data_IF_564759633935
#
_entry.id   IF_564759633935
#
_cell.length_a   1.000
_cell.length_b   1.000
_cell.length_c   1.000
_cell.angle_alpha   90.00
_cell.angle_beta   90.00
_cell.angle_gamma   90.00
#
_symmetry.space_group_name_H-M   'P 1'
#
loop_
_entity.id
_entity.type
_entity.pdbx_description
1 polymer ?
#
# COMPACT_ATOMS: atom_id res chain seq x y z
N UNK A 1 -26.21 39.81 66.71
CA UNK A 1 -26.24 38.71 66.53
C UNK A 1 -26.31 37.99 65.66
N UNK A 2 -24.58 37.10 64.85
CA UNK A 2 -24.28 36.38 65.32
C UNK A 2 -24.86 35.11 65.43
N UNK A 3 -24.61 33.48 65.24
CA UNK A 3 -23.41 33.08 64.92
C UNK A 3 -24.51 31.58 63.93
N UNK A 4 -23.98 31.19 62.95
CA UNK A 4 -23.02 30.19 62.72
C UNK A 4 -23.86 28.84 62.42
N UNK A 5 -22.35 28.48 61.96
CA UNK A 5 -22.56 26.52 61.34
C UNK A 5 -22.83 25.93 59.69
N UNK A 6 -22.62 25.89 58.85
CA UNK A 6 -21.41 25.25 59.06
C UNK A 6 -21.28 23.47 58.88
N UNK A 7 -21.92 22.89 58.07
CA UNK A 7 -21.39 21.30 57.79
C UNK A 7 -21.36 20.90 56.26
N UNK A 8 -20.55 20.71 54.94
CA UNK A 8 -20.36 19.67 55.03
C UNK A 8 -20.47 18.38 54.28
N UNK A 9 -19.83 18.56 52.80
CA UNK A 9 -19.74 17.18 52.11
C UNK A 9 -20.48 15.98 52.02
N UNK A 10 -21.13 15.89 50.56
CA UNK A 10 -21.65 15.25 49.99
C UNK A 10 -21.04 14.58 48.64
N UNK A 11 -19.65 14.00 49.14
CA UNK A 11 -19.10 12.84 48.27
C UNK A 11 -20.50 11.28 48.23
N UNK A 12 -20.37 10.97 46.38
CA UNK A 12 -20.22 9.68 46.16
C UNK A 12 -21.39 8.90 46.21
N UNK A 13 -21.51 8.34 44.51
CA UNK A 13 -22.08 7.23 44.13
C UNK A 13 -23.43 7.94 43.42
N UNK A 14 -22.99 8.31 41.76
CA UNK A 14 -23.65 7.85 40.46
C UNK A 14 -22.34 6.92 39.78
N UNK A 15 -22.22 6.04 39.71
CA UNK A 15 -22.03 4.24 39.16
C UNK A 15 -22.78 3.75 38.15
N UNK A 16 -22.57 3.35 37.05
CA UNK A 16 -23.66 2.95 36.25
C UNK A 16 -24.61 3.05 35.81
N UNK A 17 -25.30 3.12 34.61
CA UNK A 17 -26.27 3.45 33.45
C UNK A 17 -25.38 3.54 32.17
N UNK A 18 -24.81 3.10 31.63
CA UNK A 18 -24.70 3.04 30.46
C UNK A 18 -24.32 1.57 30.12
N UNK A 19 -25.00 0.45 29.74
CA UNK A 19 -24.87 -1.03 29.21
C UNK A 19 -26.22 -0.97 28.52
N UNK A 20 -25.97 -1.41 27.21
CA UNK A 20 -26.93 -1.98 26.30
C UNK A 20 -27.10 -1.00 25.21
N UNK A 21 -26.24 -0.72 24.42
CA UNK A 21 -26.71 -1.16 23.01
C UNK A 21 -25.52 -0.84 22.18
N UNK A 22 -24.54 -1.82 21.84
CA UNK A 22 -24.38 -2.15 21.10
C UNK A 22 -23.14 -3.00 20.83
N UNK A 23 -24.01 -4.40 21.04
CA UNK A 23 -23.71 -5.64 20.69
C UNK A 23 -23.47 -6.00 18.69
N UNK A 24 -23.19 -4.70 17.85
CA UNK A 24 -22.67 -5.30 17.15
C UNK A 24 -21.68 -6.17 16.87
N UNK A 25 -21.44 -6.97 16.67
CA UNK A 25 -20.15 -8.25 16.55
C UNK A 25 -19.21 -7.32 15.59
N UNK A 26 -18.15 -6.88 15.90
CA UNK A 26 -17.16 -6.81 15.46
C UNK A 26 -16.54 -8.19 14.46
N UNK A 27 -17.31 -8.46 13.65
CA UNK A 27 -16.77 -9.53 13.34
C UNK A 27 -15.22 -8.95 12.64
N UNK A 28 -14.62 -9.62 12.95
CA UNK A 28 -13.14 -9.29 12.02
C UNK A 28 -13.41 -9.96 10.53
N UNK A 29 -13.45 -8.49 9.61
CA UNK A 29 -13.90 -9.16 8.14
C UNK A 29 -12.30 -8.62 7.84
N UNK A 30 -11.73 -9.60 8.18
CA UNK A 30 -10.54 -10.05 6.78
C UNK A 30 -10.93 -9.71 5.45
N UNK A 31 -10.41 -8.69 4.64
CA UNK A 31 -10.80 -7.85 3.51
C UNK A 31 -10.11 -8.71 2.76
N UNK A 32 -10.59 -10.23 2.62
CA UNK A 32 -10.48 -11.06 1.58
C UNK A 32 -11.45 -11.16 0.25
N UNK A 33 -10.93 -9.98 -0.49
CA UNK A 33 -11.92 -9.50 -0.93
C UNK A 33 -12.24 -10.96 -2.53
N UNK A 34 -13.20 -11.29 -3.42
CA UNK A 34 -13.44 -12.28 -4.02
C UNK A 34 -13.59 -11.79 -4.84
N UNK A 35 -12.91 -12.18 -5.63
CA UNK A 35 -12.41 -11.94 -7.30
C UNK A 35 -14.19 -12.86 -8.23
N UNK A 36 -14.95 -12.31 -8.70
CA UNK A 36 -16.18 -12.62 -9.12
C UNK A 36 -16.26 -14.18 -10.38
N UNK A 37 -15.09 -13.83 -11.28
CA UNK A 37 -14.89 -14.71 -12.51
C UNK A 37 -13.58 -14.50 -13.02
N UNK A 38 -13.43 -15.44 -13.76
CA UNK A 38 -11.77 -15.18 -14.55
C UNK A 38 -11.30 -16.35 -14.78
N UNK A 39 -9.92 -16.34 -15.78
CA UNK A 39 -9.35 -17.39 -16.01
C UNK A 39 -7.60 -17.32 -15.41
N UNK A 40 -7.40 -18.62 -14.34
CA UNK A 40 -6.24 -18.77 -14.09
C UNK A 40 -5.18 -19.25 -14.89
N UNK A 41 -4.01 -18.91 -15.14
CA UNK A 41 -3.08 -20.02 -16.28
C UNK A 41 -1.27 -20.11 -14.75
N UNK A 42 -1.29 -21.81 -14.75
CA UNK A 42 -0.61 -22.05 -14.28
C UNK A 42 1.06 -22.35 -14.31
N UNK A 43 2.25 -22.32 -13.69
CA UNK A 43 3.50 -22.34 -14.49
C UNK A 43 3.57 -23.65 -14.96
N UNK A 44 2.99 -24.20 -14.98
CA UNK A 44 2.96 -25.50 -15.66
C UNK A 44 2.03 -25.53 -17.32
N UNK A 45 1.54 -24.34 -17.83
CA UNK A 45 1.10 -23.46 -18.82
C UNK A 45 -0.64 -24.40 -19.18
N UNK A 46 -0.84 -24.93 -17.69
CA UNK A 46 -2.51 -25.06 -17.68
C UNK A 46 -3.63 -23.61 -17.33
N UNK A 47 -4.62 -24.22 -17.73
CA UNK A 47 -5.47 -23.07 -17.62
C UNK A 47 -6.87 -23.27 -16.87
N UNK A 48 -7.50 -23.05 -16.01
CA UNK A 48 -8.51 -22.98 -15.27
C UNK A 48 -9.67 -21.83 -14.90
N UNK A 49 -10.86 -21.97 -15.71
CA UNK A 49 -11.76 -20.96 -15.70
C UNK A 49 -12.14 -20.83 -13.77
N UNK A 50 -12.52 -19.73 -13.31
CA UNK A 50 -13.17 -20.02 -12.29
C UNK A 50 -14.09 -19.03 -12.26
N UNK A 51 -14.67 -19.07 -11.05
CA UNK A 51 -15.51 -18.19 -10.08
C UNK A 51 -15.16 -17.99 -8.86
N UNK A 52 -15.68 -16.61 -7.99
CA UNK A 52 -15.23 -16.85 -6.44
C UNK A 52 -13.76 -16.81 -6.16
N UNK A 53 -12.97 -16.51 -6.99
CA UNK A 53 -11.34 -16.65 -5.84
C UNK A 53 -11.21 -15.90 -5.15
N UNK A 54 -10.30 -16.57 -3.92
CA UNK A 54 -9.74 -15.72 -2.80
C UNK A 54 -8.81 -16.60 -2.46
N UNK A 55 -7.86 -15.15 -2.20
CA UNK A 55 -6.48 -15.24 -1.49
C UNK A 55 -6.36 -15.68 0.02
N UNK A 56 -5.73 -16.56 0.29
CA UNK A 56 -5.71 -16.77 1.83
C UNK A 56 -4.63 -17.44 2.01
N UNK A 57 -3.32 -16.50 3.06
CA UNK A 57 -2.10 -17.11 2.59
C UNK A 57 -1.43 -17.06 1.78
N UNK A 58 -0.62 -18.33 1.41
CA UNK A 58 0.12 -18.62 0.36
C UNK A 58 -0.82 -19.46 -0.72
N UNK A 59 -1.99 -19.48 -0.71
CA UNK A 59 -2.98 -20.35 -1.50
C UNK A 59 -4.09 -18.96 -2.05
N UNK A 60 -4.55 -20.15 -3.03
CA UNK A 60 -5.68 -19.18 -3.75
C UNK A 60 -6.84 -20.46 -3.96
N UNK A 61 -8.08 -19.84 -3.31
CA UNK A 61 -8.93 -20.78 -3.40
C UNK A 61 -9.71 -20.29 -4.54
N UNK A 62 -10.58 -20.92 -5.22
CA UNK A 62 -11.62 -20.00 -6.61
C UNK A 62 -12.89 -21.73 -6.69
N UNK A 63 -13.75 -21.49 -7.57
CA UNK A 63 -14.67 -22.17 -7.88
C UNK A 63 -14.51 -22.72 -9.18
N UNK A 64 -13.73 -23.65 -9.70
CA UNK A 64 -13.39 -23.77 -10.52
C UNK A 64 -14.85 -24.54 -11.55
N UNK A 65 -14.57 -23.66 -12.68
CA UNK A 65 -16.26 -23.75 -13.84
C UNK A 65 -16.08 -24.96 -13.94
N UNK A 66 -14.80 -25.28 -15.26
CA UNK A 66 -14.87 -26.66 -15.37
C UNK A 66 -15.35 -28.10 -14.59
N UNK A 67 -15.64 -28.03 -13.30
CA UNK A 67 -15.76 -29.38 -12.61
C UNK A 67 -16.83 -28.93 -11.22
N UNK A 68 -17.37 -27.80 -11.46
CA UNK A 68 -18.38 -26.96 -10.49
C UNK A 68 -17.99 -27.17 -8.77
N UNK A 69 -16.30 -27.45 -8.29
CA UNK A 69 -16.46 -27.22 -7.61
C UNK A 69 -14.84 -26.51 -6.87
N UNK A 70 -14.99 -26.48 -5.84
CA UNK A 70 -14.17 -25.53 -5.29
C UNK A 70 -12.84 -26.57 -5.01
N UNK A 71 -11.74 -25.73 -5.70
CA UNK A 71 -10.40 -25.97 -5.68
C UNK A 71 -9.19 -25.08 -5.17
N UNK A 72 -7.90 -25.05 -5.35
CA UNK A 72 -6.81 -24.60 -4.53
C UNK A 72 -5.86 -24.88 -5.27
N UNK A 73 -4.64 -23.88 -5.24
CA UNK A 73 -3.23 -23.46 -5.89
C UNK A 73 -2.73 -23.09 -5.05
N UNK A 74 -0.76 -23.22 -5.04
CA UNK A 74 -0.59 -22.22 -4.39
C UNK A 74 0.19 -21.16 -5.42
N UNK A 75 0.17 -19.82 -4.74
CA UNK A 75 0.35 -18.48 -5.19
C UNK A 75 1.51 -18.80 -6.29
N UNK A 76 2.57 -19.25 -5.69
CA UNK A 76 4.35 -19.52 -6.67
C UNK A 76 3.36 -20.43 -8.11
N UNK A 77 2.44 -21.00 -7.76
CA UNK A 77 1.91 -21.54 -9.28
C UNK A 77 1.72 -20.49 -10.08
N UNK A 78 1.19 -20.36 -9.74
CA UNK A 78 0.26 -18.83 -10.74
C UNK A 78 1.09 -17.94 -11.52
N UNK A 79 0.87 -18.22 -12.99
CA UNK A 79 1.86 -17.19 -13.82
C UNK A 79 0.99 -15.87 -14.03
N UNK A 80 -0.72 -16.05 -14.13
CA UNK A 80 -1.47 -14.76 -14.29
C UNK A 80 -2.88 -15.18 -13.92
N UNK A 81 -4.23 -13.98 -13.80
CA UNK A 81 -5.16 -14.48 -13.73
C UNK A 81 -5.75 -13.39 -14.81
N UNK A 82 -6.41 -13.47 -15.19
CA UNK A 82 -7.49 -12.76 -16.17
C UNK A 82 -8.60 -12.58 -15.79
N UNK A 83 -9.11 -11.46 -15.21
CA UNK A 83 -10.32 -11.00 -14.76
C UNK A 83 -11.15 -10.80 -15.64
N UNK A 84 -12.88 -10.98 -15.52
CA UNK A 84 -13.42 -10.36 -16.52
C UNK A 84 -14.45 -9.16 -15.81
N UNK A 85 -13.74 -8.23 -16.45
CA UNK A 85 -14.44 -6.75 -16.42
C UNK A 85 -15.40 -6.44 -16.74
N UNK A 86 -17.01 -6.96 -16.54
CA UNK A 86 -18.23 -6.46 -16.61
C UNK A 86 -18.24 -4.90 -17.42
N UNK A 87 -17.73 -4.36 -18.29
CA UNK A 87 -18.09 -2.64 -18.68
C UNK A 87 -19.78 -2.56 -19.09
N UNK A 88 -20.54 -1.71 -18.38
CA UNK A 88 -21.95 -1.30 -18.52
C UNK A 88 -21.20 0.18 -19.92
N UNK A 89 -21.91 -0.09 -20.86
CA UNK A 89 -21.67 1.21 -22.15
C UNK A 89 -22.70 1.75 -21.58
N UNK A 90 -22.63 3.02 -21.41
CA UNK A 90 -23.71 4.17 -21.46
C UNK A 90 -23.75 4.52 -22.56
N UNK A 91 -25.48 4.17 -22.86
CA UNK A 91 -26.04 4.75 -24.60
C UNK A 91 -25.29 4.58 -25.63
N UNK A 92 -25.44 3.54 -26.12
CA UNK A 92 -26.29 3.09 -27.44
C UNK A 92 -26.43 1.52 -27.26
N UNK A 93 -28.19 1.16 -27.14
CA UNK A 93 -28.45 0.19 -27.35
C UNK A 93 -28.32 -0.04 -28.87
N UNK A 94 -27.72 -1.76 -28.93
CA UNK A 94 -27.50 -1.98 -30.44
C UNK A 94 -26.07 -2.58 -30.71
N UNK A 95 -25.17 -2.55 -29.86
CA UNK A 95 -24.01 -3.18 -30.65
C UNK A 95 -23.35 -4.01 -29.23
N UNK A 96 -22.80 -5.45 -29.41
CA UNK A 96 -22.38 -6.35 -28.62
C UNK A 96 -20.98 -5.62 -27.49
N UNK A 97 -21.00 -6.04 -26.13
CA UNK A 97 -19.81 -5.30 -25.52
C UNK A 97 -18.66 -5.77 -26.23
N UNK A 98 -17.77 -4.20 -26.44
CA UNK A 98 -16.25 -4.79 -26.16
C UNK A 98 -15.64 -4.57 -25.37
N UNK A 99 -15.13 -6.21 -25.63
CA UNK A 99 -14.11 -6.68 -24.33
C UNK A 99 -12.88 -5.87 -24.32
N UNK A 100 -12.21 -5.47 -23.38
CA UNK A 100 -10.66 -4.97 -23.30
C UNK A 100 -10.14 -5.84 -22.59
N UNK A 101 -8.96 -6.60 -23.30
CA UNK A 101 -8.18 -6.87 -22.48
C UNK A 101 -7.47 -6.68 -21.78
N UNK A 102 -7.20 -6.59 -19.95
CA UNK A 102 -6.29 -6.37 -19.80
C UNK A 102 -5.15 -7.30 -19.10
N UNK A 103 -4.27 -7.19 -19.54
CA UNK A 103 -3.12 -8.53 -19.12
C UNK A 103 -2.09 -7.67 -18.44
N UNK A 104 -2.30 -8.70 -17.39
CA UNK A 104 -0.91 -7.70 -16.24
C UNK A 104 0.53 -8.87 -16.35
N UNK A 105 1.27 -8.87 -16.65
CA UNK A 105 2.32 -9.88 -16.72
C UNK A 105 3.33 -9.78 -15.76
N UNK A 106 3.78 -10.89 -15.29
CA UNK A 106 4.71 -10.50 -13.94
C UNK A 106 6.27 -10.08 -14.32
N UNK A 107 6.83 -9.21 -13.36
CA UNK A 107 8.51 -8.90 -13.27
C UNK A 107 8.98 -9.48 -13.81
N UNK A 108 9.54 -9.08 -14.95
CA UNK A 108 11.10 -9.26 -15.19
C UNK A 108 12.27 -8.41 -14.41
N UNK A 109 13.45 -8.83 -14.54
CA UNK A 109 14.80 -8.13 -13.50
C UNK A 109 14.89 -6.72 -13.82
N UNK A 110 14.76 -6.52 -15.50
CA UNK A 110 15.26 -5.82 -15.96
C UNK A 110 13.60 -5.01 -17.44
N UNK A 111 12.71 -4.67 -16.45
CA UNK A 111 11.60 -4.07 -17.15
C UNK A 111 12.65 -2.60 -17.66
N UNK A 112 12.67 -2.31 -19.10
CA UNK A 112 13.69 -0.97 -19.92
C UNK A 112 12.75 -0.10 -19.91
N UNK A 113 10.95 0.10 -19.24
CA UNK A 113 10.85 1.05 -19.02
C UNK A 113 11.25 2.23 -17.20
N UNK A 114 11.13 1.43 -16.75
CA UNK A 114 12.31 1.59 -15.10
C UNK A 114 13.28 2.35 -15.07
N UNK A 115 14.33 2.05 -15.98
CA UNK A 115 15.61 2.33 -16.38
C UNK A 115 16.37 3.74 -16.63
N UNK A 116 15.45 4.13 -17.58
CA UNK A 116 15.36 5.72 -18.26
C UNK A 116 14.86 6.60 -17.37
N UNK A 117 14.25 6.58 -16.60
CA UNK A 117 13.44 7.50 -15.30
C UNK A 117 14.44 7.70 -14.31
N UNK A 118 14.78 6.85 -13.84
CA UNK A 118 15.63 6.31 -12.96
C UNK A 118 16.93 6.61 -12.59
N UNK A 119 17.83 6.76 -14.38
CA UNK A 119 19.47 6.95 -14.68
C UNK A 119 20.06 8.21 -14.16
N UNK A 120 18.70 9.11 -14.51
CA UNK A 120 18.93 10.58 -13.42
C UNK A 120 19.90 10.34 -11.98
N UNK A 121 19.46 9.76 -11.48
CA UNK A 121 19.96 9.84 -9.85
C UNK A 121 21.26 9.22 -10.00
N UNK A 122 22.46 9.87 -9.22
CA UNK A 122 23.26 8.85 -8.69
C UNK A 122 23.11 8.05 -7.55
N UNK A 123 24.07 7.16 -6.95
CA UNK A 123 23.80 6.37 -6.38
C UNK A 123 23.98 6.91 -4.77
N UNK A 124 23.89 6.88 -3.73
CA UNK A 124 23.96 7.46 -2.52
C UNK A 124 22.80 7.65 -1.65
N UNK A 125 23.03 8.47 -0.61
CA UNK A 125 22.10 8.72 0.09
C UNK A 125 21.75 10.77 0.08
N UNK A 126 20.15 10.70 -0.11
CA UNK A 126 19.50 11.96 -0.13
C UNK A 126 18.67 12.19 1.27
N UNK A 127 19.58 13.39 1.92
CA UNK A 127 19.05 13.46 3.43
C UNK A 127 17.76 14.45 3.16
N UNK A 128 17.96 15.49 2.07
CA UNK A 128 16.83 15.95 1.64
C UNK A 128 16.25 16.11 0.95
N UNK A 129 14.61 16.80 0.38
CA UNK A 129 14.20 16.75 -0.62
C UNK A 129 15.05 17.80 -1.70
N UNK A 130 15.83 18.55 -1.30
CA UNK A 130 16.44 19.55 -1.68
C UNK A 130 17.73 18.83 -2.16
N UNK A 131 18.50 17.86 -1.97
CA UNK A 131 19.48 16.92 -2.66
C UNK A 131 19.22 16.04 -3.54
N UNK A 132 17.73 15.75 -3.29
CA UNK A 132 17.20 15.11 -4.12
C UNK A 132 16.59 15.71 -5.95
N UNK A 133 16.38 17.02 -5.90
CA UNK A 133 15.83 17.50 -6.78
C UNK A 133 17.26 18.13 -7.47
N UNK A 134 18.40 18.02 -6.60
CA UNK A 134 19.33 18.76 -7.35
C UNK A 134 20.54 17.51 -7.53
N UNK A 135 19.98 16.42 -7.60
CA UNK A 135 20.90 15.19 -7.62
C UNK A 135 22.34 14.94 -7.34
N UNK A 136 22.14 15.57 -5.88
CA UNK A 136 23.56 15.61 -4.96
C UNK A 136 23.55 14.45 -3.67
N UNK A 137 23.37 12.98 -4.02
CA UNK A 137 23.47 12.32 -2.48
C UNK A 137 24.95 13.17 -1.84
N UNK A 138 24.68 12.46 -0.92
CA UNK A 138 25.87 12.06 -0.05
C UNK A 138 26.24 10.35 -0.30
N UNK A 139 27.30 10.38 -1.08
CA UNK A 139 28.56 9.04 -1.36
C UNK A 139 28.35 8.22 0.38
N UNK A 140 27.64 7.49 0.28
CA UNK A 140 28.07 6.34 1.39
C UNK A 140 28.21 4.96 0.65
N UNK A 141 28.41 4.00 1.56
CA UNK A 141 29.01 2.19 1.43
C UNK A 141 27.39 1.99 2.50
N UNK A 142 26.85 1.65 1.18
CA UNK A 142 25.42 1.48 2.20
C UNK A 142 25.10 -0.21 2.07
N UNK A 143 24.41 -0.75 2.78
CA UNK A 143 23.66 -2.39 2.78
C UNK A 143 22.14 -2.56 3.24
N UNK A 144 21.33 -3.10 2.63
CA UNK A 144 20.15 -3.21 2.78
C UNK A 144 19.86 -4.30 3.50
N UNK A 145 18.92 -3.71 4.65
CA UNK A 145 18.46 -5.01 5.76
C UNK A 145 17.21 -4.93 5.62
N UNK A 146 16.66 -6.50 6.07
CA UNK A 146 15.16 -6.52 6.55
C UNK A 146 15.10 -6.53 8.10
N UNK A 147 14.13 -7.01 8.85
CA UNK A 147 13.63 -6.80 10.38
C UNK A 147 15.00 -6.10 11.10
N UNK A 148 14.66 -5.82 12.61
CA UNK A 148 15.54 -4.47 13.40
C UNK A 148 15.88 -5.45 14.49
N UNK A 149 16.86 -4.97 15.26
CA UNK A 149 17.95 -5.29 16.51
C UNK A 149 18.51 -6.78 16.30
N UNK A 150 18.54 -7.79 16.86
CA UNK A 150 18.89 -8.96 16.41
C UNK A 150 18.74 -9.83 15.55
N UNK A 151 17.53 -9.38 15.24
CA UNK A 151 16.73 -10.25 13.66
C UNK A 151 17.07 -9.25 12.29
N UNK A 152 17.91 -8.85 12.61
CA UNK A 152 18.75 -7.79 11.42
C UNK A 152 18.61 -8.97 10.53
N UNK A 153 18.68 -9.42 8.83
CA UNK A 153 19.20 -9.92 8.00
C UNK A 153 19.43 -9.16 6.64
N UNK A 154 20.64 -9.41 6.05
CA UNK A 154 21.15 -8.29 5.07
C UNK A 154 20.43 -8.86 4.01
N UNK A 155 20.03 -7.76 2.76
CA UNK A 155 19.60 -8.32 1.76
C UNK A 155 20.57 -7.86 0.75
N UNK A 156 20.34 -9.04 -0.40
CA UNK A 156 21.06 -8.70 -1.60
C UNK A 156 20.18 -7.97 -3.01
N UNK A 157 19.19 -8.22 -2.92
CA UNK A 157 18.32 -7.87 -3.87
C UNK A 157 16.79 -7.19 -3.17
N UNK A 158 16.63 -5.92 -2.58
CA UNK A 158 16.16 -5.73 -1.99
C UNK A 158 14.76 -5.27 -2.81
N UNK A 159 14.07 -6.07 -3.64
CA UNK A 159 12.67 -5.47 -4.34
C UNK A 159 11.40 -4.79 -3.48
N UNK A 160 11.36 -4.90 -2.49
CA UNK A 160 10.55 -4.57 -1.43
C UNK A 160 11.34 -3.73 -0.55
N UNK A 161 10.46 -3.44 0.63
CA UNK A 161 10.94 -2.59 1.77
C UNK A 161 11.51 -3.18 2.79
N UNK A 162 13.06 -2.35 2.84
CA UNK A 162 14.53 -2.58 3.82
C UNK A 162 14.53 -1.28 4.51
N UNK A 163 15.66 -1.55 5.38
CA UNK A 163 16.21 -0.98 6.40
C UNK A 163 17.71 -0.52 5.52
N UNK A 164 18.25 0.96 5.00
CA UNK A 164 19.84 1.28 4.56
C UNK A 164 20.36 1.25 5.71
N UNK A 165 21.59 0.93 6.00
CA UNK A 165 23.21 0.99 7.03
C UNK A 165 24.08 1.86 6.21
N UNK A 166 24.87 2.38 6.95
CA UNK A 166 26.04 2.60 6.57
C UNK A 166 27.36 1.78 7.01
N UNK A 167 27.67 0.86 6.44
CA UNK A 167 28.64 0.11 6.66
C UNK A 167 29.96 0.04 7.05
N UNK A 168 30.48 1.76 6.99
CA UNK A 168 31.22 2.09 7.94
C UNK A 168 31.41 2.46 8.64
N UNK A 169 30.27 2.68 9.55
CA UNK A 169 29.57 3.12 11.11
C UNK A 169 29.14 2.31 11.74
N UNK A 170 28.28 1.25 10.65
CA UNK A 170 27.50 -0.05 11.34
C UNK A 170 26.43 0.73 11.85
N UNK A 171 25.89 1.69 11.27
CA UNK A 171 25.11 2.89 11.79
C UNK A 171 23.65 2.41 10.64
N UNK A 172 22.62 2.93 11.29
CA UNK A 172 21.55 3.17 10.40
C UNK A 172 21.03 3.91 10.02
N UNK A 173 20.31 4.61 8.90
CA UNK A 173 20.22 5.71 7.85
C UNK A 173 18.92 5.75 8.24
N UNK A 174 18.93 7.31 9.17
CA UNK A 174 17.73 7.85 9.55
C UNK A 174 17.51 9.39 8.78
N UNK A 175 16.22 9.50 8.61
CA UNK A 175 15.43 10.77 8.28
C UNK A 175 16.16 11.39 7.22
N UNK A 176 16.96 10.15 5.78
CA UNK A 176 17.29 10.75 4.74
C UNK A 176 15.36 10.73 4.05
N UNK A 177 15.59 11.34 2.85
CA UNK A 177 14.37 11.82 2.49
C UNK A 177 14.37 10.78 1.16
N UNK A 178 15.77 10.38 0.58
CA UNK A 178 15.58 9.09 -0.04
C UNK A 178 16.67 8.38 -0.06
N UNK A 179 16.99 7.06 -0.87
CA UNK A 179 18.20 6.06 -1.33
C UNK A 179 18.51 6.12 -2.30
N UNK A 180 19.47 6.14 -3.41
CA UNK A 180 19.62 5.34 -4.41
C UNK A 180 20.90 4.46 -4.14
N UNK A 181 20.24 2.70 -4.38
CA UNK A 181 21.06 1.95 -4.24
C UNK A 181 21.04 1.17 -5.34
N UNK A 182 22.42 0.93 -6.14
CA UNK A 182 22.42 -0.13 -7.22
C UNK A 182 21.16 0.45 -8.12
N UNK A 183 21.57 1.50 -8.60
CA UNK A 183 20.44 2.14 -9.71
C UNK A 183 19.18 2.07 -9.47
N UNK A 184 18.02 1.73 -7.77
CA UNK A 184 17.21 1.53 -7.53
C UNK A 184 16.77 2.30 -6.82
N UNK A 185 15.43 3.28 -6.74
CA UNK A 185 15.40 4.46 -5.65
C UNK A 185 14.29 4.37 -4.89
N UNK A 186 14.36 4.36 -3.77
CA UNK A 186 14.10 4.55 -2.76
C UNK A 186 13.09 5.57 -1.84
N UNK A 187 11.97 6.03 -1.14
CA UNK A 187 11.51 6.90 -0.41
C UNK A 187 11.50 6.55 1.38
N UNK A 188 12.04 7.47 1.83
CA UNK A 188 12.12 6.60 3.45
C UNK A 188 10.74 7.18 3.98
N UNK A 189 9.68 5.97 4.88
CA UNK A 189 8.22 6.14 5.45
C UNK A 189 7.91 7.62 5.82
N UNK A 190 9.37 8.24 6.86
CA UNK A 190 9.24 9.35 7.00
C UNK A 190 9.36 10.58 5.98
N UNK A 191 9.60 10.34 5.18
CA UNK A 191 9.59 11.40 3.94
C UNK A 191 8.42 11.43 3.36
N UNK A 192 7.95 10.20 2.94
CA UNK A 192 6.56 10.03 2.20
C UNK A 192 5.59 11.03 3.61
N UNK A 193 5.47 10.40 4.42
CA UNK A 193 4.80 11.35 5.99
C UNK A 193 5.16 12.61 5.72
N UNK A 194 6.08 13.10 5.78
CA UNK A 194 6.41 14.38 6.00
C UNK A 194 5.72 15.89 4.61
N UNK A 195 6.15 14.75 3.42
CA UNK A 195 5.78 15.73 1.91
C UNK A 195 4.39 14.84 1.43
N UNK A 196 3.53 14.07 2.72
CA UNK A 196 2.23 14.25 2.01
C UNK A 196 1.24 15.37 1.56
N UNK A 197 0.55 15.01 0.86
CA UNK A 197 -0.50 15.70 0.36
C UNK A 197 -1.75 16.07 1.68
N UNK A 198 -1.82 17.69 2.05
CA UNK A 198 -2.64 17.62 2.97
C UNK A 198 -3.85 16.91 3.54
N UNK A 199 -4.41 16.55 2.96
CA UNK A 199 -6.12 15.15 2.74
C UNK A 199 -5.08 13.94 3.34
N UNK A 200 -4.07 13.52 3.25
CA UNK A 200 -3.52 12.15 3.85
C UNK A 200 -2.49 12.73 5.29
N UNK A 201 -3.30 13.98 6.17
CA UNK A 201 -1.91 14.41 6.87
C UNK A 201 -2.43 13.35 8.22
N UNK A 202 -3.77 12.60 8.08
CA UNK A 202 -4.20 11.55 8.81
C UNK A 202 -3.19 10.08 8.72
N UNK A 203 -2.23 9.98 8.21
CA UNK A 203 -1.49 8.73 7.44
C UNK A 203 -0.26 8.54 8.69
N UNK A 204 -0.26 7.55 8.90
CA UNK A 204 1.21 7.37 9.69
C UNK A 204 2.00 5.64 9.85
N UNK A 205 2.96 5.63 10.32
CA UNK A 205 3.49 4.32 10.20
C UNK A 205 4.50 4.01 11.50
N UNK A 206 4.62 2.70 12.24
CA UNK A 206 5.30 2.64 12.96
C UNK A 206 7.11 2.41 13.02
N UNK A 207 6.88 2.07 11.06
CA UNK A 207 8.75 2.19 10.66
C UNK A 207 8.86 3.19 10.21
N UNK A 208 9.42 4.60 10.60
CA UNK A 208 9.46 5.61 10.08
C UNK A 208 10.98 5.47 8.76
N UNK A 209 11.54 4.72 9.57
CA UNK A 209 12.99 4.57 8.92
C UNK A 209 13.20 3.69 8.27
N UNK A 210 12.25 3.13 7.33
CA UNK A 210 12.21 2.43 6.70
C UNK A 210 11.93 2.63 5.16
N UNK A 211 12.43 2.12 3.73
CA UNK A 211 12.13 2.93 2.96
C UNK A 211 11.55 1.85 2.06
N UNK A 212 11.03 2.53 0.82
CA UNK A 212 10.23 1.84 0.18
C UNK A 212 10.33 1.87 -1.60
N UNK A 213 11.16 0.71 -2.21
CA UNK A 213 11.12 0.66 -3.18
C UNK A 213 10.30 1.41 -4.38
N UNK A 214 10.59 2.02 -5.49
CA UNK A 214 10.17 2.63 -6.48
C UNK A 214 10.10 1.96 -7.22
N UNK A 215 8.13 1.31 -7.79
CA UNK A 215 8.24 -0.01 -8.57
C UNK A 215 8.10 0.63 -10.03
N UNK A 216 7.41 1.83 -10.68
CA UNK A 216 7.01 2.23 -11.66
C UNK A 216 7.59 3.88 -11.59
N UNK A 217 8.11 4.45 -12.60
CA UNK A 217 8.44 5.50 -12.87
C UNK A 217 8.42 5.98 -13.81
N UNK A 218 7.25 6.96 -14.13
CA UNK A 218 6.55 8.31 -15.46
C UNK A 218 7.53 9.49 -15.38
N UNK A 219 7.33 10.37 -16.29
CA UNK A 219 7.66 11.68 -17.02
C UNK A 219 7.68 12.28 -15.59
N UNK A 220 6.43 12.37 -14.33
CA UNK A 220 6.39 13.41 -13.39
C UNK A 220 5.63 12.21 -12.56
N UNK A 221 5.93 10.85 -12.24
CA UNK A 221 5.74 10.34 -11.02
C UNK A 221 6.29 9.22 -10.85
N UNK A 222 6.25 9.04 -9.67
CA UNK A 222 6.74 7.61 -9.11
C UNK A 222 6.13 6.78 -8.30
N UNK A 223 5.80 5.74 -8.54
CA UNK A 223 5.11 4.94 -8.21
C UNK A 223 5.39 3.77 -6.60
N UNK A 224 5.18 3.89 -5.79
CA UNK A 224 5.46 2.58 -4.75
C UNK A 224 4.90 2.40 -3.61
N UNK A 225 5.06 1.51 -2.63
CA UNK A 225 4.18 0.93 -1.99
C UNK A 225 4.51 0.65 -0.54
N UNK A 226 3.54 1.31 0.30
CA UNK A 226 3.81 1.29 1.49
C UNK A 226 2.39 0.99 2.68
N UNK A 227 3.78 0.36 3.25
CA UNK A 227 2.54 -0.73 4.76
C UNK A 227 2.24 1.53 5.39
N UNK A 228 1.09 1.44 5.52
CA UNK A 228 0.53 2.84 5.95
C UNK A 228 -1.22 2.54 6.97
N UNK A 229 -0.94 2.77 7.89
CA UNK A 229 -2.63 3.51 8.99
C UNK A 229 -2.98 4.44 9.25
N UNK A 230 -4.53 4.77 9.11
CA UNK A 230 -4.78 5.91 9.99
C UNK A 230 -4.35 6.34 11.57
N UNK A 231 -3.97 7.26 11.67
CA UNK A 231 -3.00 7.61 12.65
C UNK A 231 -4.04 7.93 13.97
N UNK A 232 -5.54 8.04 13.56
CA UNK A 232 -6.52 7.73 14.73
C UNK A 232 -7.18 6.45 15.11
N UNK A 233 -7.06 5.80 14.04
CA UNK A 233 -7.03 3.99 14.26
C UNK A 233 -6.25 3.69 15.18
N UNK A 234 -4.99 4.03 14.94
CA UNK A 234 -3.94 3.38 15.67
C UNK A 234 -3.35 3.89 17.23
N UNK A 235 -3.78 5.76 17.28
CA UNK A 235 -4.03 6.13 18.75
C UNK A 235 -5.08 5.39 19.78
N UNK A 236 -5.95 4.90 18.83
CA UNK A 236 -7.34 4.22 19.84
C UNK A 236 -6.54 2.75 20.30
N UNK A 237 -6.43 2.39 19.20
CA UNK A 237 -5.36 1.09 19.73
C UNK A 237 -4.65 1.16 20.51
N UNK A 238 -3.53 2.14 20.68
CA UNK A 238 -2.22 2.26 21.43
C UNK A 238 -2.68 2.71 23.15
N UNK A 239 -4.31 2.77 22.92
CA UNK A 239 -4.71 3.52 24.40
C UNK A 239 -5.58 2.26 25.04
N UNK A 240 -5.43 1.42 24.04
CA UNK A 240 -5.95 -0.17 25.23
C UNK A 240 -4.42 -0.70 25.89
N UNK A 241 -3.44 -0.13 25.37
CA UNK A 241 -2.33 -0.39 26.41
C UNK A 241 -1.60 -1.56 26.57
N UNK A 242 -0.39 -1.58 26.39
CA UNK A 242 0.59 -3.11 26.50
C UNK A 242 0.74 -3.48 24.81
N UNK A 243 1.38 -4.80 25.56
CA UNK A 243 1.56 -6.19 23.96
C UNK A 243 0.02 -5.67 23.05
N UNK A 244 -1.14 -5.71 23.66
CA UNK A 244 -1.96 -6.30 23.31
C UNK A 244 -2.50 -4.90 22.38
N UNK A 245 -2.87 -3.56 22.88
CA UNK A 245 -2.55 -2.42 22.12
C UNK A 245 -1.42 -2.38 21.31
N UNK A 246 -0.74 -2.32 21.38
CA UNK A 246 0.42 -2.68 20.18
C UNK A 246 0.60 -3.86 18.92
N UNK A 247 0.10 -4.48 19.34
CA UNK A 247 -0.64 -5.87 18.12
C UNK A 247 -1.79 -5.33 17.55
N UNK A 248 -2.62 -4.98 18.00
CA UNK A 248 -3.74 -4.11 17.13
C UNK A 248 -3.30 -2.90 16.42
N UNK A 249 -2.85 -1.63 17.03
CA UNK A 249 -2.18 -0.87 16.21
C UNK A 249 -1.39 -1.25 15.06
N UNK A 250 -0.76 -2.32 15.58
CA UNK A 250 0.38 -3.07 14.02
C UNK A 250 -1.00 -3.62 12.92
N UNK A 251 -1.74 -4.16 13.46
CA UNK A 251 -2.60 -4.63 12.24
C UNK A 251 -3.40 -3.83 11.94
N UNK A 252 -3.47 -2.36 11.66
CA UNK A 252 -4.11 -1.27 10.88
C UNK A 252 -3.31 -1.18 9.70
N UNK A 253 -1.81 -1.32 9.23
CA UNK A 253 -1.41 -1.18 8.58
C UNK A 253 -1.87 -2.13 7.50
N UNK A 254 -2.05 -1.02 6.23
CA UNK A 254 -2.22 -1.71 4.96
C UNK A 254 -0.84 -1.35 4.20
N UNK A 255 -0.87 -2.24 2.56
CA UNK A 255 -0.45 -1.30 2.19
C UNK A 255 -0.85 -0.90 0.93
N UNK A 256 -0.70 0.39 0.59
CA UNK A 256 -1.44 1.71 -0.08
C UNK A 256 -0.49 1.95 -0.94
N UNK A 257 -1.20 2.36 -2.07
CA UNK A 257 -0.18 2.93 -3.28
C UNK A 257 0.04 3.93 -2.95
N UNK A 258 1.49 4.76 -3.18
CA UNK A 258 1.82 6.35 -3.09
C UNK A 258 2.53 6.67 -4.45
N UNK A 259 1.93 8.04 -4.89
CA UNK A 259 2.60 8.57 -5.75
C UNK A 259 3.65 9.64 -5.45
N UNK A 260 4.43 9.76 -5.64
CA UNK A 260 5.16 11.31 -5.74
C UNK A 260 5.52 12.09 -7.16
N UNK A 261 4.80 13.23 -6.61
CA UNK A 261 4.17 13.98 -7.86
C UNK A 261 5.80 14.77 -8.29
N UNK A 262 6.61 15.23 -8.96
CA UNK A 262 7.96 15.90 -9.09
C UNK A 262 7.36 17.13 -9.52
N UNK A 263 6.02 17.67 -9.71
CA UNK A 263 5.50 19.11 -10.04
C UNK A 263 5.14 19.40 -9.07
N UNK A 264 4.19 18.99 -8.18
CA UNK A 264 3.81 19.51 -6.85
C UNK A 264 5.04 19.40 -5.90
N UNK A 265 5.89 18.03 -5.77
CA UNK A 265 6.68 18.05 -4.70
C UNK A 265 6.18 17.24 -3.65
N UNK A 266 5.21 16.68 -3.64
CA UNK A 266 4.24 15.93 -2.75
C UNK A 266 3.97 14.29 -2.81
N UNK A 267 3.69 13.75 -1.89
CA UNK A 267 3.04 12.39 -1.65
C UNK A 267 1.70 12.11 -1.68
N UNK A 268 0.87 11.79 -2.62
CA UNK A 268 -0.39 10.99 -2.78
C UNK A 268 -0.16 10.01 -2.11
N UNK A 269 -1.28 9.59 -1.48
CA UNK A 269 -1.80 8.21 -0.87
C UNK A 269 -2.88 7.60 -1.55
N UNK A 270 -2.89 7.03 -2.36
CA UNK A 270 -4.55 6.58 -2.75
C UNK A 270 -4.60 5.61 -1.78
N UNK A 271 -5.29 5.93 -0.79
CA UNK A 271 -6.13 5.35 0.16
C UNK A 271 -6.88 4.07 -0.01
N UNK A 272 -8.10 4.87 -1.39
CA UNK A 272 -9.31 4.71 -1.68
C UNK A 272 -9.48 4.28 -3.26
N UNK A 273 -10.31 3.59 -3.60
CA UNK A 273 -10.03 3.53 -5.58
C UNK A 273 -10.86 4.74 -5.77
N UNK A 274 -11.47 5.47 -4.73
CA UNK A 274 -11.57 7.13 -5.26
C UNK A 274 -10.26 7.70 -5.60
N UNK A 275 -9.36 8.01 -4.71
CA UNK A 275 -8.03 8.40 -4.77
C UNK A 275 -7.13 8.48 -6.47
N UNK A 276 -7.30 6.91 -6.51
CA UNK A 276 -7.37 6.59 -7.94
C UNK A 276 -7.66 6.78 -9.02
N UNK A 277 -8.98 7.26 -8.71
CA UNK A 277 -9.99 7.97 -9.99
C UNK A 277 -9.41 9.27 -10.36
N UNK A 278 -9.51 9.68 -9.22
CA UNK A 278 -8.91 11.69 -9.31
C UNK A 278 -7.68 11.66 -10.05
N UNK A 279 -6.45 10.70 -9.86
CA UNK A 279 -4.95 10.69 -10.44
C UNK A 279 -5.28 10.15 -11.95
N UNK A 280 -6.42 9.81 -11.92
CA UNK A 280 -6.64 9.14 -13.38
C UNK A 280 -7.35 10.50 -14.46
N UNK A 281 -8.30 11.12 -13.59
CA UNK A 281 -8.77 12.23 -14.54
C UNK A 281 -7.93 13.19 -15.03
N UNK A 282 -6.65 13.18 -14.92
CA UNK A 282 -5.63 14.04 -15.46
C UNK A 282 -4.63 13.57 -16.04
N UNK A 283 -4.28 12.18 -15.56
CA UNK A 283 -3.40 11.14 -16.63
C UNK A 283 -3.78 10.44 -17.69
N UNK A 284 -5.07 9.83 -17.13
CA UNK A 284 -5.85 8.98 -18.48
C UNK A 284 -7.31 8.93 -18.49
N UNK A 285 -7.69 10.86 -18.59
CA UNK A 285 -9.64 10.72 -18.30
C UNK A 285 -10.26 9.81 -19.02
N UNK A 286 -9.85 9.03 -19.83
CA UNK A 286 -10.44 7.62 -20.81
C UNK A 286 -11.02 6.85 -19.79
N UNK A 287 -10.13 6.34 -18.80
CA UNK A 287 -9.99 5.29 -18.06
C UNK A 287 -10.48 5.72 -16.39
N UNK A 288 -11.88 5.16 -16.19
CA UNK A 288 -12.51 5.50 -14.49
C UNK A 288 -12.69 3.79 -13.68
N UNK A 289 -12.19 3.48 -13.05
CA UNK A 289 -12.36 2.62 -12.08
C UNK A 289 -13.92 2.65 -11.65
N UNK A 290 -14.70 1.32 -11.50
CA UNK A 290 -16.09 1.00 -10.63
C UNK A 290 -15.42 1.08 -9.28
N UNK A 291 -15.11 1.68 -8.55
CA UNK A 291 -14.86 1.52 -7.21
C UNK A 291 -16.25 0.63 -6.08
N UNK A 292 -17.08 0.64 -6.62
CA UNK A 292 -18.26 -0.40 -5.53
C UNK A 292 -18.02 -1.37 -6.10
N UNK A 293 -17.42 -2.17 -7.03
CA UNK A 293 -16.87 -3.72 -6.76
C UNK A 293 -15.36 -3.82 -6.58
N UNK A 294 -14.76 -2.54 -6.66
CA UNK A 294 -13.03 -2.97 -5.96
C UNK A 294 -12.97 -2.62 -4.70
N UNK A 295 -14.01 -2.56 -3.93
CA UNK A 295 -14.12 -2.03 -2.24
C UNK A 295 -13.36 -0.65 -2.04
N UNK A 296 -12.90 -0.57 -0.85
CA UNK A 296 -12.98 0.56 0.04
C UNK A 296 -11.37 0.41 -0.46
N UNK A 297 -10.31 -0.19 -0.56
CA UNK A 297 -9.02 -0.41 -1.02
C UNK A 297 -8.30 -0.72 -1.97
N UNK A 298 -8.32 -0.13 -2.77
CA UNK A 298 -7.95 -0.65 -4.22
C UNK A 298 -6.73 -1.72 -4.35
N UNK A 299 -7.37 -2.80 -4.92
CA UNK A 299 -6.37 -3.83 -4.83
C UNK A 299 -4.83 -3.84 -5.52
N UNK A 300 -3.82 -3.97 -4.60
CA UNK A 300 -2.47 -3.22 -4.94
C UNK A 300 -2.11 -4.03 -6.50
N UNK A 301 -2.59 -4.79 -6.82
CA UNK A 301 -2.29 -5.99 -8.09
C UNK A 301 -3.01 -5.09 -9.45
N UNK A 302 -4.29 -4.39 -8.82
CA UNK A 302 -4.87 -3.30 -10.04
C UNK A 302 -4.06 -2.19 -10.18
N UNK A 303 -3.88 -1.68 -9.15
CA UNK A 303 -3.42 0.02 -8.82
C UNK A 303 -1.91 -0.25 -9.70
N UNK A 304 -0.90 -1.83 -9.46
CA UNK A 304 0.45 -1.66 -10.34
C UNK A 304 -0.16 -1.86 -11.77
N UNK A 305 -1.17 -2.16 -11.80
CA UNK A 305 -1.21 -2.51 -13.40
C UNK A 305 -2.18 -1.66 -14.53
N UNK A 306 -2.77 -0.42 -13.51
CA UNK A 306 -3.33 0.75 -14.03
C UNK A 306 -1.85 1.58 -14.06
N UNK A 307 -1.44 2.19 -13.09
CA UNK A 307 -0.51 2.89 -13.03
C UNK A 307 0.54 2.30 -13.94
N UNK A 308 0.94 1.33 -14.03
CA UNK A 308 1.88 0.97 -15.14
C UNK A 308 2.06 1.18 -16.28
N UNK A 309 0.76 1.00 -16.71
CA UNK A 309 -0.07 1.46 -18.21
C UNK A 309 -0.02 2.66 -18.28
N UNK A 310 -0.74 3.95 -17.30
CA UNK A 310 -0.46 5.07 -17.21
C UNK A 310 1.01 6.01 -17.37
N UNK A 311 1.73 5.18 -16.31
CA UNK A 311 3.25 5.79 -16.40
C UNK A 311 3.84 5.47 -17.58
N UNK A 312 3.61 4.86 -18.18
CA UNK A 312 4.49 4.67 -19.40
C UNK A 312 4.55 5.78 -20.23
N UNK A 313 5.94 5.92 -20.77
CA UNK A 313 6.13 6.99 -21.53
C UNK A 313 5.75 7.03 -23.12
#
# INVERSE_FOLDING_TARGET
MQQSHLTIGMKLVLFFLVSMVFSKSIGQEDANQKIAKGTIHTSSGNTVDFADLEYRNDKVYFSNLANSKRDSLLQSDLTFVKVEVLRKPKSQENEPPKISTIVAEPRRPNDPDLLPALNKFPDGVYMTMYDFLNQAPKKMSLQPFTGTGFNKQEMYNPEDSCYFYDKANDSKIKGAFAVVWRGYLYFSLKAILKYRNSDDINQDTEYPNMFVHVLFAGSNYYYMEASLANAWSKAGFFAVGGSVGYTLASGTNHNKGVLWDCNLLEFNILRHCDDLNVFLEHEAPTLKLDCKQAGDYPNVMILRDVIRNVLKP
#
